data_IF_785478723287
#
_entry.id   IF_785478723287
#
_cell.length_a   1.000
_cell.length_b   1.000
_cell.length_c   1.000
_cell.angle_alpha   90.00
_cell.angle_beta   90.00
_cell.angle_gamma   90.00
#
_symmetry.space_group_name_H-M   'P 1'
#
loop_
_entity.id
_entity.type
_entity.pdbx_description
1 polymer ?
#
# COMPACT_ATOMS: atom_id res chain seq x y z
N UNK A 1 13.39 -13.62 -2.18
CA UNK A 1 13.35 -12.14 -2.39
C UNK A 1 13.85 -11.14 -0.89
N UNK A 2 14.63 -10.63 -1.40
CA UNK A 2 15.61 -9.76 -0.15
C UNK A 2 14.33 -8.19 -0.19
N UNK A 3 14.43 -7.54 0.74
CA UNK A 3 13.48 -6.73 1.12
C UNK A 3 14.55 -5.55 1.45
N UNK A 4 14.61 -3.91 0.92
CA UNK A 4 15.40 -3.36 1.38
C UNK A 4 15.33 -2.54 2.89
N UNK A 5 15.81 -2.06 3.75
CA UNK A 5 16.05 -1.46 5.14
C UNK A 5 15.19 -0.23 5.04
N UNK A 6 14.68 0.26 4.28
CA UNK A 6 14.03 1.55 3.83
C UNK A 6 13.90 2.80 4.43
N UNK A 7 12.97 1.95 6.14
CA UNK A 7 12.97 2.70 7.20
C UNK A 7 14.40 3.42 8.24
N UNK A 8 15.16 2.17 7.73
CA UNK A 8 16.72 2.80 8.91
C UNK A 8 17.29 3.22 7.52
N UNK A 9 17.59 2.79 6.99
CA UNK A 9 18.72 3.67 5.72
C UNK A 9 18.09 5.12 5.42
N UNK A 10 16.89 5.65 5.61
CA UNK A 10 16.16 6.89 5.43
C UNK A 10 16.60 7.69 6.38
N UNK A 11 16.33 6.70 7.80
CA UNK A 11 16.44 7.64 8.88
C UNK A 11 17.65 8.03 9.42
N UNK A 12 18.72 7.18 8.56
CA UNK A 12 20.24 7.50 8.85
C UNK A 12 20.49 9.05 7.80
N UNK A 13 19.95 8.86 6.46
CA UNK A 13 19.81 9.50 6.08
C UNK A 13 19.66 11.19 6.38
N UNK A 14 18.08 10.95 6.77
CA UNK A 14 17.34 12.39 8.25
C UNK A 14 18.19 12.62 8.90
N UNK A 15 18.89 11.60 9.77
CA UNK A 15 19.69 12.43 10.86
C UNK A 15 21.21 12.89 10.44
N UNK A 16 21.61 12.26 9.16
CA UNK A 16 23.04 12.70 8.51
C UNK A 16 22.57 14.53 7.97
N UNK A 17 21.30 14.48 7.62
CA UNK A 17 21.09 15.57 6.54
C UNK A 17 20.30 16.88 7.93
N UNK A 18 20.40 16.28 9.49
CA UNK A 18 19.55 16.86 9.93
C UNK A 18 18.04 17.22 9.67
N UNK A 19 17.39 16.51 9.14
CA UNK A 19 15.74 16.51 8.81
C UNK A 19 15.05 15.71 9.91
N UNK A 20 13.84 16.36 9.80
CA UNK A 20 12.54 15.97 11.19
C UNK A 20 12.82 13.97 11.17
N UNK A 21 13.26 13.76 12.42
CA UNK A 21 12.51 12.37 12.79
C UNK A 21 11.77 11.81 13.91
N UNK A 22 10.39 11.74 13.99
CA UNK A 22 9.60 12.31 14.78
C UNK A 22 9.74 10.79 15.44
N UNK A 23 9.36 10.73 17.29
CA UNK A 23 9.35 9.81 18.22
C UNK A 23 7.95 8.82 17.89
N UNK A 24 7.00 9.83 17.75
CA UNK A 24 5.58 9.49 18.23
C UNK A 24 4.75 9.90 16.92
N UNK A 25 3.76 8.47 16.84
CA UNK A 25 2.65 9.29 15.42
C UNK A 25 2.14 10.66 16.01
N UNK A 26 1.93 11.54 14.68
CA UNK A 26 1.46 12.91 14.46
C UNK A 26 1.40 13.40 13.49
N UNK A 27 0.08 14.22 13.24
CA UNK A 27 0.90 15.06 11.78
C UNK A 27 1.52 16.53 11.89
N UNK A 28 2.66 16.35 11.45
CA UNK A 28 3.63 17.35 11.36
C UNK A 28 3.24 18.63 10.87
N UNK A 29 3.72 20.21 11.00
CA UNK A 29 3.32 21.34 10.42
C UNK A 29 2.73 21.36 9.32
N UNK A 30 2.15 22.25 8.91
CA UNK A 30 1.30 22.33 7.39
C UNK A 30 2.69 22.07 6.34
N UNK A 31 3.76 22.79 6.24
CA UNK A 31 4.92 23.03 5.31
C UNK A 31 5.92 21.94 5.41
N UNK A 32 5.73 20.99 6.57
CA UNK A 32 6.44 19.78 6.25
C UNK A 32 5.62 18.90 5.43
N UNK A 33 4.44 18.71 5.86
CA UNK A 33 3.22 17.94 5.17
C UNK A 33 3.42 18.32 3.42
N UNK A 34 3.28 19.34 3.23
CA UNK A 34 3.30 19.55 2.03
C UNK A 34 4.41 19.40 1.19
N UNK A 35 5.53 19.58 2.01
CA UNK A 35 6.74 19.13 1.76
C UNK A 35 6.73 17.57 1.13
N UNK A 36 6.31 16.82 2.15
CA UNK A 36 6.30 15.54 1.54
C UNK A 36 5.53 14.78 0.75
N UNK A 37 4.00 15.63 0.07
CA UNK A 37 3.11 15.32 -0.40
C UNK A 37 3.57 15.94 -2.21
N UNK A 38 4.39 17.10 -2.20
CA UNK A 38 4.92 17.54 -3.32
C UNK A 38 6.57 16.36 -3.67
N UNK A 39 6.47 16.28 -2.61
CA UNK A 39 8.47 14.87 -3.04
C UNK A 39 7.63 13.34 -3.42
N UNK A 40 6.31 13.40 -2.86
CA UNK A 40 5.73 12.29 -3.49
C UNK A 40 5.22 12.34 -4.98
N UNK A 41 4.45 13.45 -5.23
CA UNK A 41 3.80 13.72 -6.72
C UNK A 41 5.22 13.81 -7.34
N UNK A 42 6.07 14.15 -7.23
CA UNK A 42 7.28 14.22 -8.02
C UNK A 42 7.90 12.92 -8.95
N UNK A 43 8.15 11.84 -7.63
CA UNK A 43 8.72 10.72 -8.05
C UNK A 43 7.57 9.95 -8.72
N UNK A 44 6.10 10.21 -8.78
CA UNK A 44 4.97 9.80 -8.80
C UNK A 44 4.96 9.86 -10.94
N UNK A 45 4.94 11.60 -10.73
CA UNK A 45 5.14 12.03 -12.23
C UNK A 45 6.19 11.40 -12.50
N UNK A 46 7.42 11.27 -12.25
CA UNK A 46 8.51 10.38 -13.08
C UNK A 46 8.08 8.83 -13.57
N UNK A 47 7.69 8.34 -12.76
CA UNK A 47 6.97 7.19 -12.48
C UNK A 47 6.55 7.23 -14.63
N UNK A 48 5.22 8.25 -14.23
CA UNK A 48 4.04 8.02 -15.00
C UNK A 48 4.71 8.19 -16.52
N UNK A 49 5.81 9.08 -16.60
CA UNK A 49 6.40 9.59 -17.62
C UNK A 49 7.35 8.24 -18.36
N UNK A 50 8.10 8.08 -17.65
CA UNK A 50 9.00 6.44 -17.29
C UNK A 50 8.08 5.25 -18.36
N UNK A 51 6.65 4.91 -17.74
CA UNK A 51 5.90 3.78 -17.87
C UNK A 51 5.59 4.45 -19.59
N UNK A 52 5.10 5.64 -19.94
CA UNK A 52 4.85 6.06 -20.36
C UNK A 52 5.81 5.94 -22.25
N UNK A 53 6.79 6.35 -21.57
CA UNK A 53 7.94 6.28 -23.03
C UNK A 53 8.34 4.78 -22.92
N UNK A 54 8.16 3.57 -21.87
CA UNK A 54 8.43 2.43 -21.47
C UNK A 54 9.84 1.94 -21.54
N UNK A 55 10.23 2.70 -20.91
CA UNK A 55 11.74 2.74 -20.18
C UNK A 55 11.59 1.79 -18.43
N UNK A 56 12.53 0.57 -18.74
CA UNK A 56 12.67 0.30 -17.43
C UNK A 56 13.11 0.84 -16.47
N UNK A 57 14.16 1.20 -17.20
CA UNK A 57 15.41 1.88 -16.31
C UNK A 57 14.69 2.84 -15.29
N UNK A 58 14.40 3.84 -16.22
CA UNK A 58 13.85 5.23 -15.52
C UNK A 58 12.37 4.65 -14.38
N UNK A 59 11.86 3.56 -14.89
CA UNK A 59 10.84 3.45 -13.79
C UNK A 59 11.34 2.42 -13.01
N UNK A 60 12.72 1.80 -12.76
CA UNK A 60 13.09 1.08 -11.75
C UNK A 60 13.85 2.31 -10.76
N UNK A 61 14.16 3.24 -11.36
CA UNK A 61 14.64 4.34 -10.52
C UNK A 61 13.59 5.08 -10.02
N UNK A 62 12.46 5.79 -10.70
CA UNK A 62 10.81 5.98 -9.85
C UNK A 62 10.70 5.15 -8.84
N UNK A 63 10.99 4.02 -8.96
CA UNK A 63 10.34 2.91 -8.00
C UNK A 63 11.12 3.04 -6.64
N UNK A 64 12.56 3.05 -7.04
CA UNK A 64 13.38 2.86 -6.11
C UNK A 64 12.97 4.52 -4.98
N UNK A 65 12.86 6.01 -5.85
CA UNK A 65 12.84 6.64 -5.02
C UNK A 65 11.46 7.34 -4.71
N UNK A 66 10.17 6.88 -5.07
CA UNK A 66 9.21 6.46 -4.02
C UNK A 66 8.90 5.65 -2.79
N UNK A 67 9.47 4.78 -3.08
CA UNK A 67 10.19 4.00 -1.58
C UNK A 67 11.01 4.59 -0.60
N UNK A 68 12.03 5.61 -1.20
CA UNK A 68 12.79 6.77 -0.57
C UNK A 68 11.76 7.77 0.27
N UNK A 69 11.37 8.71 -0.55
CA UNK A 69 10.60 9.37 -0.04
C UNK A 69 9.12 9.34 0.78
N UNK A 70 8.66 7.87 0.37
CA UNK A 70 7.41 7.14 1.01
C UNK A 70 7.96 7.17 2.63
N UNK A 71 9.69 6.66 2.59
CA UNK A 71 10.08 6.15 3.75
C UNK A 71 10.53 7.17 4.89
N UNK A 72 10.67 8.72 3.81
CA UNK A 72 10.96 9.47 4.73
C UNK A 72 9.42 10.11 5.34
N UNK A 73 8.50 10.58 4.61
CA UNK A 73 7.29 10.79 5.27
C UNK A 73 6.66 10.05 6.58
N UNK A 74 6.84 8.68 6.30
CA UNK A 74 6.86 8.04 7.36
C UNK A 74 7.44 7.99 8.69
N UNK A 75 8.07 8.54 8.35
CA UNK A 75 9.35 9.02 9.52
C UNK A 75 9.24 10.35 9.98
N UNK A 76 8.84 11.39 9.28
CA UNK A 76 8.28 12.79 9.63
C UNK A 76 7.07 12.62 10.30
N UNK A 77 5.97 11.13 9.92
CA UNK A 77 4.84 10.96 10.87
C UNK A 77 5.07 10.25 11.90
N UNK A 78 6.36 10.61 12.67
CA UNK A 78 6.72 9.51 13.78
C UNK A 78 6.04 8.00 13.19
N UNK A 79 5.95 7.51 12.58
CA UNK A 79 5.22 6.11 12.28
C UNK A 79 6.92 5.20 12.28
N UNK A 80 7.87 4.90 12.25
CA UNK A 80 8.80 4.72 11.42
C UNK A 80 8.86 3.10 12.55
N UNK A 81 8.43 3.32 14.08
CA UNK A 81 8.61 1.86 14.67
C UNK A 81 6.77 1.40 14.60
N UNK A 82 5.73 2.00 14.35
CA UNK A 82 4.66 1.27 13.76
C UNK A 82 3.81 0.87 12.52
N UNK A 83 5.23 1.25 11.40
CA UNK A 83 4.80 1.23 10.26
C UNK A 83 4.80 -0.28 9.63
N UNK A 84 5.73 -1.05 10.22
CA UNK A 84 5.58 -2.48 10.12
C UNK A 84 4.57 -2.78 10.37
N UNK A 85 4.28 -2.90 11.80
CA UNK A 85 2.98 -3.75 11.89
C UNK A 85 1.32 -3.09 11.33
N UNK A 86 1.24 -1.87 10.78
CA UNK A 86 0.69 -1.30 10.29
C UNK A 86 0.41 -1.80 8.62
N UNK A 87 1.74 -2.05 7.71
CA UNK A 87 2.11 -2.35 6.66
C UNK A 87 1.50 -3.95 7.02
N UNK A 88 1.86 -4.84 7.69
CA UNK A 88 1.45 -6.23 8.37
C UNK A 88 -0.09 -6.41 8.16
N UNK A 89 -0.50 -5.52 8.78
CA UNK A 89 -2.10 -5.80 8.86
C UNK A 89 -3.12 -5.36 8.18
N UNK A 90 -2.67 -4.40 7.19
CA UNK A 90 -2.73 -3.68 5.73
C UNK A 90 -2.47 -5.38 4.73
N UNK A 91 -1.87 -6.01 4.68
CA UNK A 91 -1.69 -7.45 4.08
C UNK A 91 -2.43 -8.34 4.59
N UNK A 92 -2.59 -8.70 6.11
CA UNK A 92 -3.60 -9.59 6.27
C UNK A 92 -4.76 -9.46 6.03
N UNK A 93 -5.75 -8.00 6.09
CA UNK A 93 -6.78 -7.56 5.19
C UNK A 93 -6.52 -7.71 4.03
N UNK A 94 -5.85 -7.17 3.04
CA UNK A 94 -5.60 -7.80 1.65
C UNK A 94 -5.34 -9.62 1.36
N UNK A 95 -5.26 -10.18 2.35
CA UNK A 95 -4.96 -11.36 2.01
C UNK A 95 -6.72 -11.90 2.41
N UNK A 96 -7.49 -11.81 3.26
CA UNK A 96 -8.53 -11.88 3.50
C UNK A 96 -9.67 -11.80 2.58
N UNK A 97 -9.01 -10.75 1.44
CA UNK A 97 -10.07 -11.17 0.21
C UNK A 97 -10.61 -12.15 -0.25
N UNK A 98 -9.35 -13.51 -0.37
CA UNK A 98 -9.95 -15.19 -1.03
C UNK A 98 -10.79 -15.40 -0.40
N UNK A 99 -11.54 -16.31 -1.18
CA UNK A 99 -12.83 -16.96 -0.48
C UNK A 99 -12.12 -18.84 -0.40
N UNK A 100 -12.36 -19.02 0.38
CA UNK A 100 -12.01 -20.09 0.99
C UNK A 100 -12.41 -21.21 0.69
N UNK A 101 -13.96 -21.90 -0.27
CA UNK A 101 -14.10 -22.21 -0.86
C UNK A 101 -15.44 -21.73 -2.42
N UNK A 102 -15.73 -22.35 -2.97
CA UNK A 102 -16.92 -22.35 -4.15
C UNK A 102 -17.43 -21.68 -4.01
N UNK A 103 -18.64 -22.20 -2.87
CA UNK A 103 -19.91 -21.69 -2.37
C UNK A 103 -19.36 -20.20 -2.16
N UNK A 104 -18.40 -19.73 -1.26
CA UNK A 104 -18.48 -18.11 -1.17
C UNK A 104 -18.00 -17.50 -2.11
N UNK A 105 -17.38 -18.17 -3.17
CA UNK A 105 -16.81 -17.28 -4.52
C UNK A 105 -18.13 -16.82 -4.93
N UNK A 106 -19.15 -18.08 -5.15
CA UNK A 106 -20.44 -17.86 -5.36
C UNK A 106 -21.48 -17.27 -4.64
N UNK A 107 -21.69 -16.77 -3.70
CA UNK A 107 -21.77 -15.53 -3.05
C UNK A 107 -21.23 -14.28 -2.77
N UNK A 108 -19.87 -14.22 -2.88
CA UNK A 108 -19.51 -13.20 -3.36
C UNK A 108 -19.67 -12.48 -4.85
N UNK A 109 -19.99 -12.92 -5.79
CA UNK A 109 -20.29 -13.16 -7.00
C UNK A 109 -21.73 -12.23 -7.40
N UNK A 110 -22.97 -12.99 -6.33
CA UNK A 110 -24.07 -12.59 -5.77
C UNK A 110 -24.16 -11.79 -5.61
N UNK A 111 -23.12 -11.02 -3.97
CA UNK A 111 -23.39 -9.90 -3.26
C UNK A 111 -22.63 -8.78 -4.87
N UNK A 112 -21.88 -8.37 -5.52
CA UNK A 112 -21.38 -7.09 -6.63
C UNK A 112 -22.27 -7.27 -7.49
N UNK A 113 -23.00 -8.37 -7.91
CA UNK A 113 -23.81 -8.25 -9.11
C UNK A 113 -25.14 -7.47 -8.46
N UNK A 114 -25.47 -7.84 -7.32
CA UNK A 114 -26.33 -6.94 -6.45
C UNK A 114 -26.25 -4.95 -6.97
N UNK A 115 -25.17 -5.02 -6.75
CA UNK A 115 -24.34 -3.55 -6.62
C UNK A 115 -23.76 -3.55 -7.98
N UNK A 116 -24.66 -3.85 -9.07
CA UNK A 116 -23.97 -4.08 -10.21
C UNK A 116 -23.51 -3.94 -11.05
N UNK A 117 -22.12 -4.80 -10.53
CA UNK A 117 -20.49 -5.34 -11.14
C UNK A 117 -20.44 -6.49 -11.68
N UNK A 118 -20.20 -6.76 -12.41
CA UNK A 118 -19.99 -8.25 -13.06
C UNK A 118 -18.41 -8.77 -12.22
N UNK A 119 -18.56 -9.98 -12.38
CA UNK A 119 -17.30 -10.04 -11.44
C UNK A 119 -17.25 -11.98 -11.94
N UNK A 120 -15.79 -12.64 -11.92
CA UNK A 120 -15.53 -13.96 -12.51
C UNK A 120 -14.77 -14.68 -11.15
N UNK A 121 -15.14 -16.05 -11.10
CA UNK A 121 -14.19 -16.51 -10.03
C UNK A 121 -12.99 -17.34 -10.86
N UNK A 122 -12.02 -17.44 -10.18
CA UNK A 122 -10.67 -18.05 -10.67
C UNK A 122 -10.50 -18.71 -9.60
N UNK A 123 -9.50 -20.18 -9.81
CA UNK A 123 -8.68 -20.88 -8.75
C UNK A 123 -7.01 -20.27 -8.74
N UNK A 124 -6.91 -20.66 -7.10
CA UNK A 124 -5.82 -20.03 -6.74
C UNK A 124 -5.01 -20.94 -6.25
N UNK A 125 -4.39 -21.81 -6.52
CA UNK A 125 -3.88 -23.02 -5.68
C UNK A 125 -4.95 -23.22 -4.48
N UNK A 126 -4.60 -23.42 -3.26
CA UNK A 126 -6.02 -23.94 -2.75
C UNK A 126 -6.97 -22.95 -1.83
N UNK A 127 -7.47 -21.48 -2.86
CA UNK A 127 -8.64 -20.58 -2.72
C UNK A 127 -8.82 -20.21 -3.91
N UNK A 128 -10.23 -19.16 -3.73
CA UNK A 128 -10.87 -18.92 -5.23
C UNK A 128 -10.69 -17.35 -5.00
N UNK A 129 -10.48 -16.67 -5.96
CA UNK A 129 -10.52 -15.40 -6.21
C UNK A 129 -11.76 -14.80 -6.97
N UNK A 130 -12.40 -13.28 -6.40
CA UNK A 130 -13.09 -13.11 -7.19
C UNK A 130 -13.06 -11.80 -7.82
N UNK A 131 -12.92 -11.86 -9.45
CA UNK A 131 -12.61 -10.58 -10.02
C UNK A 131 -13.39 -9.93 -10.38
N UNK A 132 -13.65 -8.22 -10.78
CA UNK A 132 -14.12 -7.53 -11.39
C UNK A 132 -13.91 -7.63 -12.99
N UNK A 133 -14.55 -7.56 -13.68
CA UNK A 133 -14.31 -8.09 -15.17
C UNK A 133 -14.16 -7.14 -15.99
N UNK A 134 -14.16 -5.86 -15.56
CA UNK A 134 -13.90 -4.66 -16.61
C UNK A 134 -11.93 -4.19 -15.99
N UNK A 135 -11.51 -4.53 -14.79
CA UNK A 135 -10.38 -4.17 -14.82
C UNK A 135 -9.49 -5.27 -14.35
N UNK A 136 -10.10 -6.35 -13.95
CA UNK A 136 -9.40 -7.66 -13.20
C UNK A 136 -8.98 -7.06 -11.83
N UNK A 137 -9.75 -6.36 -11.28
CA UNK A 137 -9.65 -5.78 -9.40
C UNK A 137 -9.95 -7.19 -9.17
N UNK A 138 -9.07 -7.70 -8.17
CA UNK A 138 -9.53 -8.54 -6.73
C UNK A 138 -10.54 -7.98 -6.01
N UNK A 139 -11.71 -8.44 -6.15
CA UNK A 139 -12.98 -8.34 -4.70
C UNK A 139 -12.69 -8.30 -3.58
N UNK A 140 -13.13 -8.08 -2.85
CA UNK A 140 -13.62 -8.20 -1.44
C UNK A 140 -14.38 -9.21 -1.44
N UNK A 141 -13.89 -11.02 -0.96
CA UNK A 141 -15.10 -11.70 -0.02
C UNK A 141 -15.91 -11.01 0.46
N UNK A 142 -17.24 -11.69 0.84
CA UNK A 142 -17.92 -11.60 1.44
C UNK A 142 -18.28 -11.58 3.03
N UNK A 143 -16.44 -12.62 3.58
CA UNK A 143 -16.19 -12.81 4.52
C UNK A 143 -14.51 -11.79 4.93
N UNK A 144 -14.65 -10.58 4.39
CA UNK A 144 -13.59 -9.73 4.55
C UNK A 144 -13.20 -9.39 5.46
N UNK A 145 -11.94 -9.17 6.23
CA UNK A 145 -11.49 -8.50 7.04
C UNK A 145 -11.01 -7.56 6.95
N UNK A 146 -11.43 -6.11 7.57
CA UNK A 146 -11.18 -4.64 7.52
C UNK A 146 -9.35 -4.76 8.09
N UNK A 147 -8.55 -3.90 7.67
CA UNK A 147 -7.64 -3.28 8.30
C UNK A 147 -7.96 -2.88 9.41
N UNK A 148 -7.51 -2.84 10.66
CA UNK A 148 -7.38 -2.06 11.89
C UNK A 148 -6.75 -1.34 12.40
N UNK A 149 -6.43 -0.16 11.65
CA UNK A 149 -5.08 0.60 11.63
C UNK A 149 -5.38 1.65 12.56
N UNK A 150 -6.73 2.23 13.38
CA UNK A 150 -6.77 2.46 14.31
C UNK A 150 -6.80 1.99 15.61
N UNK A 151 -6.92 0.51 15.78
CA UNK A 151 -6.47 0.17 17.42
C UNK A 151 -5.19 -0.54 17.29
N UNK A 152 -4.21 -0.37 15.76
CA UNK A 152 -3.11 -0.28 16.02
C UNK A 152 -1.85 1.02 16.18
N UNK A 153 -2.87 2.11 15.94
CA UNK A 153 -2.26 3.21 16.19
C UNK A 153 -2.44 3.52 17.97
N UNK A 154 -3.41 2.89 18.63
CA UNK A 154 -3.72 3.54 19.79
C UNK A 154 -3.05 2.48 20.75
N UNK A 155 -2.04 1.07 20.39
CA UNK A 155 -1.38 0.42 21.12
C UNK A 155 -0.11 0.90 21.63
#
# INVERSE_FOLDING_TARGET
>A
MTSPKALEDVAEFHRTFHLPVLDSPQIPDADRCRLRINLLREELKELEEAIAANDLVEAADAFADIQYVLSGAILEFGLGEKFRGLFEEVHRSNMSKTCASREEAEATVAHYLKLGQNSSIETSGDVFLVYREDDRKVLKNVNYSPADIKGMLER
#
